data_IF_789959015220
#
_entry.id   IF_789959015220
#
_cell.length_a   1.000
_cell.length_b   1.000
_cell.length_c   1.000
_cell.angle_alpha   90.00
_cell.angle_beta   90.00
_cell.angle_gamma   90.00
#
_symmetry.space_group_name_H-M   'P 1'
#
loop_
_entity.id
_entity.type
_entity.pdbx_description
1 polymer ?
#
# COMPACT_ATOMS: atom_id res chain seq x y z
N UNK A 1 0.74 4.08 6.49
CA UNK A 1 0.01 3.23 7.20
C UNK A 1 -1.30 2.87 6.06
N UNK A 2 -1.07 1.34 5.46
CA UNK A 2 -1.57 1.09 4.12
C UNK A 2 -2.70 1.52 4.65
N UNK A 3 -3.90 1.82 3.60
CA UNK A 3 -5.20 2.88 3.97
C UNK A 3 -6.06 1.65 4.17
N UNK A 4 -5.97 0.39 3.92
CA UNK A 4 -7.14 -0.59 4.01
C UNK A 4 -6.36 -1.72 5.02
N UNK A 5 -5.40 -2.12 5.05
CA UNK A 5 -5.67 -3.06 6.46
C UNK A 5 -4.78 -2.76 7.62
N UNK A 6 -4.93 -1.22 7.85
CA UNK A 6 -4.55 -0.94 9.19
C UNK A 6 -6.08 -0.75 9.67
N UNK A 7 -7.05 -0.75 9.70
CA UNK A 7 -8.57 -0.82 10.21
C UNK A 7 -8.81 -2.21 10.70
N UNK A 8 -8.24 -3.55 9.89
CA UNK A 8 -9.41 -4.61 10.24
C UNK A 8 -8.24 -5.63 11.13
N UNK A 9 -7.38 -5.49 11.53
CA UNK A 9 -6.01 -5.84 12.10
C UNK A 9 -5.93 -5.15 13.36
N UNK A 10 -6.39 -4.63 14.29
CA UNK A 10 -6.17 -4.52 15.82
C UNK A 10 -6.15 -5.71 16.64
N UNK A 11 -6.72 -7.21 15.83
CA UNK A 11 -6.19 -8.14 16.47
C UNK A 11 -5.18 -8.85 17.22
N UNK A 12 -5.02 -8.88 18.34
CA UNK A 12 -3.51 -9.52 18.73
C UNK A 12 -2.94 -10.99 17.82
N UNK A 13 -1.75 -11.20 17.11
CA UNK A 13 -1.47 -11.88 16.41
C UNK A 13 -1.68 -13.57 17.13
N UNK A 14 -2.29 -14.56 16.41
CA UNK A 14 -2.83 -15.62 16.25
C UNK A 14 -2.45 -16.54 15.89
N UNK A 15 -1.47 -17.12 17.01
CA UNK A 15 -0.66 -18.68 15.96
C UNK A 15 -1.37 -19.44 15.23
N UNK A 16 -2.64 -19.85 16.49
CA UNK A 16 -3.37 -20.92 16.04
C UNK A 16 -3.97 -20.81 14.61
N UNK A 17 -4.28 -19.61 14.30
CA UNK A 17 -5.12 -19.45 13.14
C UNK A 17 -4.36 -19.40 11.90
N UNK A 18 -2.95 -18.67 12.18
CA UNK A 18 -1.59 -18.58 11.03
C UNK A 18 -1.59 -20.74 11.12
N UNK A 19 -1.09 -21.04 11.44
CA UNK A 19 -0.71 -22.59 11.55
C UNK A 19 -2.25 -23.11 10.72
N UNK A 20 -3.40 -22.99 10.97
CA UNK A 20 -4.59 -23.65 10.56
C UNK A 20 -4.43 -22.93 8.88
N UNK A 21 -3.94 -21.94 8.59
CA UNK A 21 -3.80 -21.75 7.18
C UNK A 21 -2.54 -22.16 6.30
N UNK A 22 -1.59 -22.27 7.22
CA UNK A 22 -0.47 -22.92 6.45
C UNK A 22 -0.76 -24.23 6.26
N UNK A 23 -1.57 -25.37 6.66
CA UNK A 23 -2.04 -26.55 7.13
C UNK A 23 -2.85 -26.92 5.69
N UNK A 24 -4.02 -25.59 5.70
CA UNK A 24 -4.85 -26.05 4.55
C UNK A 24 -4.27 -25.78 3.30
N UNK A 25 -3.31 -24.85 3.43
CA UNK A 25 -2.67 -24.73 2.17
C UNK A 25 -1.66 -25.70 1.59
N UNK A 26 -0.90 -26.61 2.75
CA UNK A 26 -0.49 -27.91 2.10
C UNK A 26 -1.49 -29.01 2.30
N UNK A 27 -2.58 -29.33 2.69
CA UNK A 27 -3.53 -29.80 2.14
C UNK A 27 -4.16 -29.40 1.23
N UNK A 28 -4.23 -28.24 0.61
CA UNK A 28 -5.26 -28.38 -0.87
C UNK A 28 -4.50 -27.76 -2.05
N UNK A 29 -3.18 -27.15 -1.34
CA UNK A 29 -2.58 -26.59 -2.85
C UNK A 29 -2.75 -25.55 -3.07
N UNK A 30 -3.67 -24.69 -2.82
CA UNK A 30 -4.46 -23.53 -2.91
C UNK A 30 -3.71 -22.36 -2.25
N UNK A 31 -3.35 -21.40 -3.12
CA UNK A 31 -2.52 -20.29 -2.95
C UNK A 31 -2.96 -19.31 -2.02
N UNK A 32 -4.34 -19.16 -2.26
CA UNK A 32 -5.32 -18.69 -1.36
C UNK A 32 -5.09 -18.62 0.57
N UNK A 33 -5.29 -19.51 0.72
CA UNK A 33 -4.54 -19.78 1.88
C UNK A 33 -3.04 -19.42 2.40
N UNK A 34 -2.32 -19.82 1.45
CA UNK A 34 -1.22 -19.09 1.83
C UNK A 34 -0.80 -17.61 1.58
N UNK A 35 -1.49 -16.83 0.89
CA UNK A 35 -1.55 -15.23 0.63
C UNK A 35 -2.51 -14.51 1.77
N UNK A 36 -3.05 -15.52 2.48
CA UNK A 36 -3.91 -15.17 3.80
C UNK A 36 -3.05 -15.12 4.76
N UNK A 37 -2.40 -16.40 5.09
CA UNK A 37 -1.28 -16.80 6.15
C UNK A 37 -0.02 -15.62 5.90
N UNK A 38 0.38 -15.24 4.84
CA UNK A 38 1.46 -14.63 4.38
C UNK A 38 1.16 -13.28 5.37
N UNK A 39 0.07 -12.56 4.50
CA UNK A 39 -0.43 -11.17 4.46
C UNK A 39 -0.60 -11.31 6.34
N UNK A 40 -1.16 -11.84 7.27
CA UNK A 40 -1.54 -12.00 8.11
C UNK A 40 -0.43 -12.04 9.14
N UNK A 41 0.78 -12.66 9.08
CA UNK A 41 2.25 -12.69 9.46
C UNK A 41 2.40 -11.25 9.36
N UNK A 42 3.49 -11.15 8.45
CA UNK A 42 3.64 -9.88 7.41
C UNK A 42 3.18 -8.71 8.00
N UNK A 43 2.01 -8.54 7.92
CA UNK A 43 1.16 -7.51 8.62
C UNK A 43 1.53 -7.25 10.28
N UNK A 44 1.41 -8.40 10.64
CA UNK A 44 1.89 -8.13 12.25
C UNK A 44 3.05 -8.10 12.65
N UNK A 45 4.17 -8.34 11.87
CA UNK A 45 5.48 -7.66 11.96
C UNK A 45 5.80 -6.44 11.14
N UNK A 46 5.27 -6.13 10.75
CA UNK A 46 5.33 -4.64 10.11
C UNK A 46 4.25 -3.89 11.48
N UNK A 47 3.88 -4.08 12.55
CA UNK A 47 3.22 -3.33 13.57
C UNK A 47 4.01 -3.21 14.69
N UNK A 48 4.80 -4.51 14.78
CA UNK A 48 5.54 -4.85 16.17
C UNK A 48 7.40 -4.26 15.27
N UNK A 49 7.46 -4.17 14.15
CA UNK A 49 8.88 -3.50 13.84
C UNK A 49 9.32 -4.68 13.77
N UNK A 50 9.06 -5.63 13.78
CA UNK A 50 10.07 -6.89 13.99
C UNK A 50 10.50 -7.24 12.26
N UNK A 51 9.78 -7.26 11.17
CA UNK A 51 9.97 -7.56 9.85
C UNK A 51 11.72 -7.74 9.18
N UNK A 52 12.40 -6.96 10.38
CA UNK A 52 13.82 -7.14 10.02
C UNK A 52 14.93 -8.38 10.90
N UNK A 53 13.98 -8.52 11.98
CA UNK A 53 14.58 -9.63 12.84
C UNK A 53 14.15 -10.70 12.63
N UNK A 54 12.86 -10.93 12.31
CA UNK A 54 12.10 -12.25 11.73
C UNK A 54 12.55 -13.18 10.66
N UNK A 55 13.57 -13.96 10.99
CA UNK A 55 13.80 -14.98 10.07
C UNK A 55 12.79 -15.85 9.16
N UNK A 56 11.50 -15.98 9.47
CA UNK A 56 10.68 -16.48 8.21
C UNK A 56 9.97 -15.14 7.14
N UNK A 57 10.60 -13.88 7.67
CA UNK A 57 9.94 -12.64 6.70
C UNK A 57 10.70 -13.24 5.42
N UNK A 58 11.88 -13.39 5.28
CA UNK A 58 12.40 -13.29 3.72
C UNK A 58 11.52 -14.65 3.17
N UNK A 59 11.81 -15.70 3.79
CA UNK A 59 10.97 -16.60 3.23
C UNK A 59 9.48 -16.41 2.60
N UNK A 60 8.98 -15.84 3.32
CA UNK A 60 7.37 -15.64 3.02
C UNK A 60 7.36 -14.60 1.92
N UNK A 61 8.30 -13.36 1.87
CA UNK A 61 8.58 -12.81 0.77
C UNK A 61 8.85 -13.23 -0.21
N UNK A 62 9.67 -14.08 -0.37
CA UNK A 62 10.02 -14.39 -1.76
C UNK A 62 9.05 -15.71 -2.38
N UNK A 63 8.54 -16.61 -1.67
CA UNK A 63 7.41 -17.15 -2.05
C UNK A 63 6.71 -16.49 -2.45
N UNK A 64 6.02 -15.41 -1.82
CA UNK A 64 5.20 -14.36 -2.58
C UNK A 64 5.27 -13.49 -4.17
N UNK A 65 6.79 -13.71 -4.09
CA UNK A 65 7.60 -13.23 -5.35
C UNK A 65 7.52 -14.14 -6.42
N UNK A 66 7.64 -15.18 -6.05
CA UNK A 66 7.49 -16.76 -6.89
C UNK A 66 5.97 -16.62 -7.31
N UNK A 67 5.09 -16.79 -6.46
CA UNK A 67 3.93 -16.64 -7.12
C UNK A 67 3.36 -15.76 -8.12
N UNK A 68 3.58 -14.30 -7.37
CA UNK A 68 3.04 -13.32 -8.28
C UNK A 68 3.84 -13.34 -9.51
N UNK A 69 5.19 -13.71 -9.84
CA UNK A 69 5.97 -13.99 -11.41
C UNK A 69 5.42 -15.22 -11.73
N UNK A 70 4.84 -16.30 -10.81
CA UNK A 70 4.40 -17.08 -12.27
C UNK A 70 3.10 -16.90 -12.66
N UNK A 71 2.18 -16.21 -12.37
CA UNK A 71 0.85 -15.45 -12.99
C UNK A 71 0.99 -14.58 -14.16
N UNK A 72 0.55 -15.16 -15.51
CA UNK A 72 0.67 -14.26 -16.82
C UNK A 72 0.16 -13.03 -16.57
N UNK A 73 -1.17 -12.93 -15.65
CA UNK A 73 -1.76 -11.77 -16.31
C UNK A 73 -2.49 -11.60 -14.83
N UNK A 74 -2.14 -10.44 -13.78
CA UNK A 74 -2.75 -10.16 -12.76
C UNK A 74 -3.75 -9.84 -13.06
N UNK A 75 -4.72 -10.88 -12.04
CA UNK A 75 -6.17 -10.04 -11.28
C UNK A 75 -6.78 -9.45 -10.54
N UNK A 76 -7.47 -9.59 -9.95
CA UNK A 76 -8.23 -8.69 -8.82
C UNK A 76 -7.01 -9.01 -7.64
N UNK A 77 -7.20 -10.65 -7.41
CA UNK A 77 -6.19 -10.96 -6.16
C UNK A 77 -4.23 -10.80 -6.02
N UNK A 78 -4.06 -10.88 -7.41
CA UNK A 78 -2.78 -10.52 -7.17
C UNK A 78 -2.23 -9.01 -7.01
N UNK A 79 -3.52 -8.07 -7.40
CA UNK A 79 -3.44 -6.96 -7.27
C UNK A 79 -3.31 -6.74 -5.70
N UNK A 80 -4.59 -7.15 -5.14
CA UNK A 80 -4.78 -6.74 -3.77
C UNK A 80 -3.36 -7.36 -2.71
N UNK A 81 -3.11 -8.86 -3.08
CA UNK A 81 -1.86 -9.29 -2.54
C UNK A 81 -0.83 -8.43 -2.44
N UNK A 82 -0.21 -7.93 -3.97
CA UNK A 82 0.83 -7.27 -3.93
C UNK A 82 0.92 -5.81 -3.15
N UNK A 83 -0.49 -5.13 -3.23
CA UNK A 83 -0.77 -3.70 -2.69
C UNK A 83 -0.41 -3.85 -1.12
N UNK A 84 -1.09 -5.22 -0.66
CA UNK A 84 -1.04 -5.16 0.63
C UNK A 84 0.11 -5.58 1.26
N UNK A 85 1.13 -5.85 0.19
CA UNK A 85 2.18 -6.48 0.68
C UNK A 85 3.34 -5.49 0.27
N UNK A 86 3.10 -4.35 -0.10
CA UNK A 86 4.18 -3.25 -0.59
C UNK A 86 4.92 -2.86 0.26
N UNK A 87 4.89 -3.02 1.28
CA UNK A 87 6.09 -2.80 2.10
C UNK A 87 7.09 -3.80 2.44
N UNK A 88 6.96 -5.04 2.07
CA UNK A 88 8.16 -5.87 2.04
C UNK A 88 8.70 -5.81 0.71
N UNK A 89 8.28 -5.48 -0.25
CA UNK A 89 9.00 -5.56 -1.09
C UNK A 89 10.49 -4.50 -1.28
N UNK A 90 11.40 -4.58 -2.29
CA UNK A 90 11.98 -3.29 -2.93
C UNK A 90 11.80 -2.41 -3.96
N UNK A 91 12.27 -1.36 -3.58
CA UNK A 91 11.62 -0.33 -4.79
C UNK A 91 11.94 -1.12 -6.27
N UNK A 92 13.08 -2.07 -6.44
CA UNK A 92 13.21 -2.42 -8.14
C UNK A 92 12.20 -3.68 -8.01
N UNK A 93 11.71 -4.08 -7.42
CA UNK A 93 10.54 -5.02 -7.62
C UNK A 93 9.78 -4.67 -7.78
N UNK A 94 9.30 -3.38 -6.73
CA UNK A 94 7.86 -2.48 -7.22
C UNK A 94 7.75 -2.04 -8.63
N UNK A 95 9.06 -1.30 -8.97
CA UNK A 95 9.09 -0.84 -10.43
C UNK A 95 9.00 -1.46 -11.46
N UNK A 96 9.60 -3.08 -10.97
CA UNK A 96 9.83 -3.62 -12.24
C UNK A 96 7.97 -4.38 -12.30
N UNK A 97 7.15 -4.47 -11.70
CA UNK A 97 6.11 -4.71 -11.26
C UNK A 97 5.07 -3.72 -11.12
N UNK A 98 5.43 -2.94 -11.83
CA UNK A 98 4.21 -1.45 -11.40
C UNK A 98 3.53 -1.03 -12.89
N UNK A 99 4.39 -1.59 -14.03
CA UNK A 99 3.46 -0.78 -15.10
C UNK A 99 2.87 -1.43 -15.59
N UNK A 100 2.74 -3.10 -15.52
CA UNK A 100 1.74 -4.16 -16.07
C UNK A 100 0.87 -4.12 -14.77
N UNK A 101 0.69 -4.29 -13.28
CA UNK A 101 -0.21 -3.78 -12.52
C UNK A 101 -0.99 -3.11 -12.73
N UNK A 102 -0.42 -1.19 -12.90
CA UNK A 102 -1.29 -0.06 -13.13
C UNK A 102 -2.29 -0.52 -14.10
N UNK A 103 -2.00 -0.76 -15.22
CA UNK A 103 -2.95 -0.98 -16.41
C UNK A 103 -3.59 -2.31 -16.20
N UNK A 104 -3.55 -2.91 -15.40
CA UNK A 104 -4.66 -4.23 -15.08
C UNK A 104 -5.50 -3.76 -13.89
N UNK A 105 -4.96 -2.83 -13.26
CA UNK A 105 -5.99 -2.24 -12.26
C UNK A 105 -6.64 -1.23 -12.76
N UNK A 106 -6.30 -0.31 -13.73
CA UNK A 106 -7.38 0.59 -14.86
C UNK A 106 -7.71 0.07 -15.68
N UNK A 107 -7.94 -1.28 -16.44
CA UNK A 107 -8.73 -1.90 -16.93
C UNK A 107 -9.81 -2.40 -16.04
N UNK A 108 -9.83 -3.08 -14.69
CA UNK A 108 -10.20 -3.05 -13.83
C UNK A 108 -11.29 -2.11 -12.85
N UNK A 109 -10.92 -1.00 -13.04
CA UNK A 109 -11.62 -0.08 -12.81
C UNK A 109 -12.76 0.40 -13.46
N UNK A 110 -12.22 0.72 -15.19
CA UNK A 110 -13.27 0.77 -16.18
C UNK A 110 -14.55 -0.57 -15.94
N UNK A 111 -13.85 -1.88 -15.91
CA UNK A 111 -15.09 -2.64 -16.26
C UNK A 111 -15.84 -3.04 -14.77
N UNK A 112 -16.19 -2.74 -13.36
CA UNK A 112 -16.68 -2.85 -12.24
C UNK A 112 -16.19 -1.97 -11.16
N UNK A 113 -16.37 -0.78 -11.16
CA UNK A 113 -16.10 0.30 -9.76
C UNK A 113 -14.97 -0.28 -9.09
N UNK A 114 -13.99 -0.60 -9.53
CA UNK A 114 -12.76 -1.14 -8.60
C UNK A 114 -12.00 -0.30 -8.01
N UNK A 115 -12.29 1.57 -8.26
CA UNK A 115 -12.11 2.66 -8.15
C UNK A 115 -10.57 2.91 -6.86
N UNK A 116 -11.85 2.16 -5.64
CA UNK A 116 -11.27 2.08 -4.97
C UNK A 116 -9.85 1.43 -4.48
N UNK A 117 -9.71 0.17 -5.22
CA UNK A 117 -8.33 -0.82 -5.67
C UNK A 117 -7.33 0.11 -5.74
N UNK A 118 -7.45 0.74 -7.00
CA UNK A 118 -6.69 1.56 -7.75
C UNK A 118 -6.55 2.67 -7.22
N UNK A 119 -6.84 3.26 -5.83
CA UNK A 119 -6.66 4.23 -5.08
C UNK A 119 -5.78 3.87 -3.99
N UNK A 120 -6.12 3.00 -3.11
CA UNK A 120 -5.67 2.61 -2.35
C UNK A 120 -4.08 1.75 -2.84
N UNK A 121 -4.03 1.39 -3.94
CA UNK A 121 -2.78 0.77 -4.39
C UNK A 121 -1.80 2.37 -4.99
N UNK A 122 -2.32 3.13 -5.52
CA UNK A 122 -1.86 4.10 -5.58
C UNK A 122 -1.18 5.74 -4.59
N UNK A 123 -2.01 5.46 -3.27
CA UNK A 123 -1.92 6.36 -2.45
C UNK A 123 -0.41 5.43 -1.68
N UNK A 124 -0.54 4.38 -1.52
CA UNK A 124 0.36 3.00 -0.47
C UNK A 124 1.68 3.44 -1.43
N UNK A 125 1.46 3.11 -2.38
CA UNK A 125 2.79 3.00 -2.78
C UNK A 125 3.48 4.69 -3.31
N UNK A 126 2.69 5.89 -3.46
CA UNK A 126 3.24 6.88 -3.38
C UNK A 126 3.19 7.17 -1.46
N UNK A 127 3.05 6.57 -0.75
CA UNK A 127 3.06 7.04 0.53
C UNK A 127 4.78 6.04 0.66
N UNK A 128 4.72 4.81 0.54
CA UNK A 128 5.96 3.71 0.56
C UNK A 128 7.07 4.76 0.06
N UNK A 129 7.37 4.99 -0.96
CA UNK A 129 8.37 5.81 -2.02
C UNK A 129 8.74 7.11 -1.20
N UNK A 130 7.75 7.46 -0.70
CA UNK A 130 7.73 8.54 -0.47
C UNK A 130 8.93 8.93 1.01
N UNK A 131 8.33 8.05 1.98
CA UNK A 131 9.03 7.49 3.23
C UNK A 131 10.48 6.85 2.95
N UNK A 132 10.81 5.84 1.91
CA UNK A 132 12.12 5.55 1.17
C UNK A 132 12.86 6.86 0.73
N UNK A 133 12.58 8.26 0.43
CA UNK A 133 13.26 8.60 -0.43
C UNK A 133 13.66 8.41 -2.01
N UNK A 134 12.75 7.45 -2.63
CA UNK A 134 13.20 7.24 -3.78
C UNK A 134 12.13 7.86 -4.41
N UNK A 135 12.80 9.18 -5.08
CA UNK A 135 12.20 9.99 -6.29
C UNK A 135 11.81 9.46 -7.59
N UNK A 136 12.45 8.78 -7.82
CA UNK A 136 11.90 7.59 -9.43
C UNK A 136 10.55 7.51 -9.28
N UNK A 137 10.25 6.26 -8.19
CA UNK A 137 9.21 5.46 -8.23
C UNK A 137 8.28 6.01 -7.53
N UNK A 138 8.13 7.23 -6.46
CA UNK A 138 7.49 7.82 -6.35
C UNK A 138 6.89 8.96 -7.05
N UNK A 139 7.51 9.20 -8.45
CA UNK A 139 6.76 9.98 -9.54
C UNK A 139 6.04 9.31 -9.66
N UNK A 140 5.95 7.71 -10.54
CA UNK A 140 5.32 6.94 -11.11
C UNK A 140 4.12 7.33 -10.92
N UNK A 141 4.04 6.39 -9.24
CA UNK A 141 3.44 6.27 -8.72
C UNK A 141 1.81 8.28 -8.28
N UNK A 142 2.67 8.76 -7.90
CA UNK A 142 2.31 10.54 -7.90
C UNK A 142 1.91 10.46 -9.17
N UNK A 143 2.45 10.99 -10.08
CA UNK A 143 1.91 10.70 -11.51
C UNK A 143 0.52 10.14 -11.97
N UNK A 144 0.18 8.66 -11.65
CA UNK A 144 -0.74 8.24 -11.83
C UNK A 144 -2.18 8.72 -10.57
N UNK A 145 -1.76 8.75 -9.74
CA UNK A 145 -2.67 9.57 -8.47
C UNK A 145 -2.89 10.52 -8.91
N UNK A 146 -2.05 12.08 -9.83
CA UNK A 146 -2.78 12.96 -10.37
C UNK A 146 -3.97 13.30 -11.22
N UNK A 147 -3.65 11.79 -11.89
CA UNK A 147 -4.51 11.60 -12.91
C UNK A 147 -6.03 10.84 -12.99
N UNK A 148 -5.69 10.23 -11.54
CA UNK A 148 -7.30 9.56 -10.79
C UNK A 148 -7.86 11.46 -9.93
N UNK A 149 -7.19 12.04 -9.68
CA UNK A 149 -7.60 12.96 -9.18
C UNK A 149 -8.76 14.05 -10.32
N UNK A 150 -8.50 14.05 -11.99
CA UNK A 150 -9.20 14.58 -12.74
C UNK A 150 -9.78 14.02 -13.56
N UNK A 151 -9.80 12.17 -13.28
CA UNK A 151 -11.04 11.91 -14.02
C UNK A 151 -12.25 11.14 -13.29
N UNK A 152 -11.77 11.07 -11.97
CA UNK A 152 -12.48 10.42 -10.92
C UNK A 152 -13.77 11.49 -9.95
N UNK A 153 -12.33 13.00 -9.85
CA UNK A 153 -13.02 14.04 -8.56
C UNK A 153 -12.87 13.30 -7.53
N UNK A 154 -12.48 12.22 -7.44
CA UNK A 154 -11.89 11.27 -6.12
C UNK A 154 -11.62 12.47 -4.94
N UNK A 155 -12.32 12.66 -3.34
CA UNK A 155 -11.90 13.42 -2.88
C UNK A 155 -10.54 13.17 -2.06
N UNK A 156 -10.50 11.53 -1.78
CA UNK A 156 -9.51 10.86 -0.94
C UNK A 156 -8.64 10.95 -1.88
N UNK A 157 -8.58 10.90 -3.20
CA UNK A 157 -7.48 10.84 -3.80
C UNK A 157 -6.53 12.68 -3.85
N UNK A 158 -7.63 13.59 -4.25
CA UNK A 158 -7.62 14.75 -4.08
C UNK A 158 -6.98 15.11 -2.52
N UNK A 159 -7.27 15.13 -1.59
CA UNK A 159 -6.44 15.27 -0.47
C UNK A 159 -5.22 14.24 -0.49
N UNK A 160 -4.78 13.32 -0.85
CA UNK A 160 -3.91 12.40 -0.92
C UNK A 160 -2.57 13.13 -1.58
N UNK A 161 -3.23 14.28 -2.87
CA UNK A 161 -2.28 14.71 -3.88
C UNK A 161 -1.73 16.19 -3.62
N UNK A 162 -2.69 16.74 -2.48
CA UNK A 162 -2.69 17.85 -1.79
C UNK A 162 -1.44 17.64 -0.73
N UNK A 163 -1.56 17.04 0.22
CA UNK A 163 -0.96 16.31 1.07
C UNK A 163 0.58 15.97 0.51
N UNK A 164 0.81 15.05 -0.46
CA UNK A 164 2.31 14.93 -1.00
C UNK A 164 2.63 15.75 -1.56
N UNK A 165 2.14 17.09 -2.30
CA UNK A 165 2.39 18.47 -3.04
C UNK A 165 2.93 19.35 -1.67
N UNK A 166 2.54 19.50 -0.27
CA UNK A 166 3.14 19.99 0.12
C UNK A 166 4.13 19.52 1.18
N UNK A 167 4.03 17.95 1.61
CA UNK A 167 5.29 17.42 2.09
C UNK A 167 6.78 17.50 1.01
N UNK A 168 6.37 17.28 -0.36
CA UNK A 168 7.34 17.79 -1.59
C UNK A 168 8.03 19.37 -1.24
N UNK A 169 7.22 20.21 -1.19
CA UNK A 169 7.34 21.38 -0.76
C UNK A 169 8.38 21.80 0.61
N UNK A 170 7.88 21.03 1.45
CA UNK A 170 8.48 20.87 2.74
C UNK A 170 10.27 20.58 2.47
N UNK A 171 10.16 19.51 1.99
CA UNK A 171 10.98 18.88 1.75
C UNK A 171 12.04 19.60 0.93
N UNK A 172 12.11 20.38 0.15
CA UNK A 172 12.49 21.67 -0.93
C UNK A 172 12.83 22.40 -0.03
N UNK A 173 12.33 22.27 0.85
CA UNK A 173 12.63 23.98 1.83
C UNK A 173 12.18 25.13 1.77
N UNK A 174 10.36 24.81 1.57
CA UNK A 174 9.58 25.78 1.03
C UNK A 174 8.74 26.23 2.09
N UNK A 175 7.86 27.06 2.28
CA UNK A 175 7.52 27.72 3.99
C UNK A 175 6.20 26.65 3.19
N UNK A 176 5.38 25.83 4.30
CA UNK A 176 4.22 25.22 3.61
C UNK A 176 3.25 25.55 4.92
N UNK A 177 3.44 26.49 6.12
CA UNK A 177 2.67 26.62 7.19
C UNK A 177 1.25 26.65 6.70
N UNK A 178 0.77 28.09 6.20
CA UNK A 178 -0.54 27.93 5.59
C UNK A 178 -1.44 26.62 5.10
N UNK A 179 -0.58 25.80 3.93
CA UNK A 179 -1.17 25.20 3.21
C UNK A 179 -0.98 23.47 4.49
N UNK A 180 -0.62 23.25 5.19
CA UNK A 180 -0.09 22.67 6.34
C UNK A 180 -1.28 22.76 7.21
N UNK A 181 -1.48 23.77 7.87
CA UNK A 181 -2.61 24.46 8.86
C UNK A 181 -4.45 24.12 8.36
N UNK A 182 -4.62 24.58 6.75
CA UNK A 182 -5.49 24.35 6.13
C UNK A 182 -5.71 22.77 6.26
N UNK A 183 -4.93 21.65 5.57
CA UNK A 183 -4.96 20.55 5.59
C UNK A 183 -5.24 20.25 7.13
N UNK A 184 -4.82 20.38 7.83
CA UNK A 184 -4.11 19.68 9.08
C UNK A 184 -6.03 20.11 9.60
N UNK A 185 -6.64 21.25 8.87
CA UNK A 185 -7.59 21.59 9.56
C UNK A 185 -9.11 20.72 9.46
N UNK A 186 -8.78 20.24 7.76
CA UNK A 186 -9.66 19.46 6.74
C UNK A 186 -9.85 18.25 7.79
N UNK A 187 -8.58 18.05 7.35
CA UNK A 187 -8.39 16.22 7.79
C UNK A 187 -8.87 16.17 9.64
N UNK A 188 -9.00 16.84 10.60
CA UNK A 188 -9.61 17.09 11.77
C UNK A 188 -11.24 16.82 11.98
N UNK A 189 -11.41 17.79 10.77
CA UNK A 189 -13.48 17.76 10.73
C UNK A 189 -13.39 16.44 10.06
N UNK A 190 -12.91 15.93 9.40
CA UNK A 190 -13.14 14.34 8.51
C UNK A 190 -13.01 13.69 9.75
N UNK A 191 -12.22 13.39 10.57
CA UNK A 191 -11.86 12.41 11.32
C UNK A 191 -10.86 11.73 11.16
N UNK A 192 -9.83 12.48 10.04
CA UNK A 192 -8.71 11.42 9.76
C UNK A 192 -7.35 11.28 10.26
N UNK A 193 -7.43 10.73 11.63
CA UNK A 193 -6.15 10.66 12.20
C UNK A 193 -5.09 9.88 11.87
N UNK A 194 -5.27 9.09 10.39
CA UNK A 194 -4.26 8.19 9.61
C UNK A 194 -2.94 9.54 9.06
N UNK A 195 -4.00 10.05 8.18
CA UNK A 195 -3.16 11.21 7.57
C UNK A 195 -2.52 12.29 8.92
N UNK A 196 -3.33 12.72 9.54
CA UNK A 196 -2.79 13.66 10.84
C UNK A 196 -1.41 12.76 11.11
N UNK A 197 -1.12 11.83 11.85
CA UNK A 197 -0.38 11.41 12.03
C UNK A 197 1.00 11.20 11.24
N UNK A 198 0.74 10.55 9.48
CA UNK A 198 1.58 10.71 9.23
C UNK A 198 2.18 12.21 8.56
N UNK A 199 1.38 13.37 8.47
CA UNK A 199 1.74 14.20 8.11
C UNK A 199 3.17 14.79 9.24
N UNK A 200 2.64 14.93 10.53
CA UNK A 200 3.09 15.27 11.52
C UNK A 200 4.43 14.34 11.60
N UNK A 201 5.04 13.35 11.38
CA UNK A 201 6.10 12.42 11.39
C UNK A 201 6.99 13.07 10.30
N UNK A 202 6.63 13.37 8.80
CA UNK A 202 7.21 13.69 7.96
C UNK A 202 7.17 15.16 7.37
N UNK A 203 7.08 16.04 7.93
CA UNK A 203 6.74 17.72 7.79
C UNK A 203 7.81 18.01 8.95
#
# INVERSE_FOLDING_TARGET
>A
MAVRVSHGFNAPFDASLANELLVQFEAMNDFYFYSLYAQYYLLNDFHCNLLRTDPKAPVIVDHLKEYLDSVYSWGRFELVLFTNCLFVFDDKYISFQYHESVESMWLAVNSSNHANDLLAFLINGSQLTFERHDKAVFQEFFSELVKVTRTHHDLRAILAVKIFKMLQQARGGQDVIKSKRQILSALRTMGDQGWIKYIKKNS
#
